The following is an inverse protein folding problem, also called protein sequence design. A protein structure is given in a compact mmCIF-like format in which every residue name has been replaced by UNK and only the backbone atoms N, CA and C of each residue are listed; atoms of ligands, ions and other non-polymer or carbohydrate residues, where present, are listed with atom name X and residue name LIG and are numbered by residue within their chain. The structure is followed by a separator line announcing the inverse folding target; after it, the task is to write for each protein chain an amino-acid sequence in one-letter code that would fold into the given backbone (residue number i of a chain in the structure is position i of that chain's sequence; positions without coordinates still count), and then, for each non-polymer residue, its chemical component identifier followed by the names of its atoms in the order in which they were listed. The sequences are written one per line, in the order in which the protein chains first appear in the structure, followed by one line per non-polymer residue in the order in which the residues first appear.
data_IF_579375913515
#
_entry.id   IF_579375913515
#
_cell.length_a   1.000
_cell.length_b   1.000
_cell.length_c   1.000
_cell.angle_alpha   90.00
_cell.angle_beta   90.00
_cell.angle_gamma   90.00
#
_symmetry.space_group_name_H-M   'P 1'
#
loop_
_entity.id
_entity.type
_entity.pdbx_description
1 polymer ?
#
# COMPACT_ATOMS: atom_id res chain seq x y z
N UNK A 1 7.60 -48.10 43.49
CA UNK A 1 5.71 -47.31 44.12
C UNK A 1 4.81 -47.59 42.98
N UNK A 2 4.26 -48.79 42.86
CA UNK A 2 3.38 -49.03 41.70
C UNK A 2 1.74 -48.55 41.77
N UNK A 3 1.43 -47.39 40.87
CA UNK A 3 0.40 -46.98 40.99
C UNK A 3 -0.68 -48.51 39.94
N UNK A 4 -2.22 -48.36 40.64
CA UNK A 4 -2.81 -49.65 40.24
C UNK A 4 -3.96 -48.82 39.41
N UNK A 5 -3.75 -49.42 37.67
CA UNK A 5 -4.82 -49.18 36.72
C UNK A 5 -6.80 -49.82 37.53
N UNK A 6 -7.55 -48.39 37.44
CA UNK A 6 -8.74 -49.09 37.82
C UNK A 6 -9.57 -49.18 36.04
N UNK A 7 -10.01 -50.48 35.72
CA UNK A 7 -10.74 -50.25 34.45
C UNK A 7 -12.34 -50.23 35.02
N UNK A 8 -13.22 -49.14 33.83
CA UNK A 8 -14.38 -49.13 34.32
C UNK A 8 -14.90 -49.46 33.33
N UNK A 9 -15.46 -50.67 33.59
CA UNK A 9 -17.03 -51.21 32.48
C UNK A 9 -17.95 -50.41 32.46
N UNK A 10 -18.05 -49.34 31.26
CA UNK A 10 -19.74 -48.78 31.09
C UNK A 10 -20.00 -49.19 29.65
N UNK A 11 -21.38 -50.07 30.13
CA UNK A 11 -21.81 -50.77 28.94
C UNK A 11 -22.41 -49.26 27.61
N UNK A 12 -22.00 -49.39 26.23
CA UNK A 12 -22.39 -48.36 25.67
C UNK A 12 -24.06 -49.07 24.90
N UNK A 13 -25.36 -48.50 24.63
CA UNK A 13 -26.12 -48.06 24.04
C UNK A 13 -25.97 -49.15 22.82
N UNK A 14 -26.58 -50.18 22.34
CA UNK A 14 -26.58 -50.44 20.73
C UNK A 14 -26.99 -49.52 19.69
N UNK A 15 -25.86 -48.88 18.79
CA UNK A 15 -26.78 -48.00 17.68
C UNK A 15 -27.38 -49.45 17.04
N UNK A 16 -29.02 -49.25 16.43
CA UNK A 16 -29.66 -49.63 15.69
C UNK A 16 -29.22 -49.27 14.16
N UNK A 17 -28.40 -49.87 13.27
CA UNK A 17 -28.37 -49.81 11.70
C UNK A 17 -29.09 -48.80 11.32
N UNK A 18 -30.01 -47.89 10.90
CA UNK A 18 -30.71 -47.38 9.81
C UNK A 18 -29.77 -47.21 8.82
N UNK A 19 -30.11 -47.93 7.61
CA UNK A 19 -29.42 -46.84 6.28
C UNK A 19 -30.25 -46.23 5.91
N UNK A 20 -30.09 -45.20 6.27
CA UNK A 20 -30.05 -43.51 6.11
C UNK A 20 -28.52 -43.68 4.54
N UNK A 21 -28.86 -43.46 3.57
CA UNK A 21 -27.98 -43.18 1.93
C UNK A 21 -27.82 -41.87 2.72
N UNK A 22 -26.54 -41.47 2.21
CA UNK A 22 -26.47 -39.42 2.39
C UNK A 22 -27.09 -39.21 1.08
N UNK A 23 -27.89 -37.60 0.97
CA UNK A 23 -28.68 -37.55 0.04
C UNK A 23 -28.00 -37.04 -0.93
N UNK A 24 -28.06 -37.60 -2.10
CA UNK A 24 -27.47 -37.71 -3.23
C UNK A 24 -27.82 -36.22 -4.01
N UNK A 25 -26.66 -35.16 -3.74
CA UNK A 25 -26.04 -34.15 -4.85
C UNK A 25 -26.56 -34.41 -5.75
N UNK A 26 -27.46 -33.64 -6.74
CA UNK A 26 -28.23 -33.92 -7.49
C UNK A 26 -27.36 -32.73 -8.27
N UNK A 27 -26.05 -33.14 -8.65
CA UNK A 27 -25.48 -32.22 -9.90
C UNK A 27 -26.08 -32.96 -11.73
N UNK A 28 -27.11 -31.48 -11.69
CA UNK A 28 -26.92 -31.46 -12.81
C UNK A 28 -28.42 -32.10 -13.78
N UNK A 29 -29.74 -32.04 -13.70
CA UNK A 29 -30.63 -32.68 -14.33
C UNK A 29 -30.11 -32.90 -15.91
N UNK A 30 -29.99 -33.97 -17.12
CA UNK A 30 -29.52 -34.41 -17.94
C UNK A 30 -30.46 -32.96 -18.58
N UNK A 31 -29.29 -32.26 -19.25
CA UNK A 31 -29.93 -31.39 -20.65
C UNK A 31 -29.82 -32.15 -21.42
N UNK A 32 -31.21 -32.76 -22.09
CA UNK A 32 -31.27 -33.64 -23.30
C UNK A 32 -31.91 -32.50 -24.11
N UNK A 33 -30.58 -31.18 -24.71
CA UNK A 33 -31.04 -30.90 -25.91
C UNK A 33 -30.13 -31.46 -27.22
N UNK A 34 -30.19 -31.45 -28.11
CA UNK A 34 -29.45 -31.67 -29.50
C UNK A 34 -28.12 -30.83 -29.53
N UNK A 35 -26.99 -31.53 -29.54
CA UNK A 35 -25.42 -30.58 -29.51
C UNK A 35 -26.24 -29.73 -31.19
N UNK A 36 -26.47 -28.82 -30.90
CA UNK A 36 -25.75 -27.45 -31.47
C UNK A 36 -24.20 -27.12 -31.53
N UNK A 37 -23.70 -27.60 -32.13
CA UNK A 37 -21.76 -27.25 -32.78
C UNK A 37 -21.71 -26.15 -31.59
N UNK A 38 -21.78 -25.81 -30.67
CA UNK A 38 -20.73 -24.94 -29.40
C UNK A 38 -19.52 -24.71 -29.69
N UNK A 39 -18.91 -24.27 -30.84
CA UNK A 39 -17.76 -23.77 -30.90
C UNK A 39 -17.55 -22.67 -29.78
N UNK A 40 -16.88 -23.46 -28.85
CA UNK A 40 -16.48 -21.88 -27.77
C UNK A 40 -15.55 -21.77 -28.90
N UNK A 41 -15.49 -19.88 -28.92
CA UNK A 41 -14.18 -19.26 -29.31
C UNK A 41 -12.91 -19.70 -28.55
N UNK A 42 -12.05 -20.11 -29.53
CA UNK A 42 -10.49 -20.58 -28.67
C UNK A 42 -10.92 -18.89 -27.68
N UNK A 43 -10.10 -19.73 -25.88
CA UNK A 43 -10.27 -18.73 -25.08
C UNK A 43 -8.42 -18.57 -24.94
N UNK A 44 -8.74 -17.50 -25.93
CA UNK A 44 -7.24 -16.39 -25.97
C UNK A 44 -6.73 -16.43 -24.42
N UNK A 45 -5.60 -16.75 -24.04
CA UNK A 45 -4.70 -16.42 -23.28
C UNK A 45 -4.67 -14.60 -22.80
N UNK A 46 -5.32 -14.23 -21.82
CA UNK A 46 -5.74 -12.54 -21.25
C UNK A 46 -4.13 -12.31 -21.72
N UNK A 47 -4.19 -11.29 -22.77
CA UNK A 47 -2.66 -10.26 -22.71
C UNK A 47 -2.88 -9.49 -21.33
N UNK A 48 -1.30 -8.55 -21.30
CA UNK A 48 -1.77 -7.53 -20.46
C UNK A 48 -2.32 -6.42 -21.06
N UNK A 49 -2.95 -6.38 -22.01
CA UNK A 49 -3.94 -5.29 -22.63
C UNK A 49 -5.15 -5.64 -22.59
N UNK A 50 -5.45 -6.97 -22.91
CA UNK A 50 -6.81 -7.21 -22.23
C UNK A 50 -7.51 -6.94 -20.98
N UNK A 51 -6.34 -7.46 -19.95
CA UNK A 51 -6.60 -7.30 -18.63
C UNK A 51 -6.87 -5.46 -17.82
N UNK A 52 -6.35 -4.65 -19.13
CA UNK A 52 -6.42 -3.42 -18.57
C UNK A 52 -8.38 -3.08 -18.43
N UNK A 53 -8.86 -3.42 -19.31
CA UNK A 53 -10.54 -3.75 -19.49
C UNK A 53 -10.88 -5.00 -18.28
N UNK A 54 -10.79 -5.34 -17.52
CA UNK A 54 -11.06 -6.23 -16.41
C UNK A 54 -11.04 -5.41 -15.10
N UNK A 55 -11.97 -5.88 -14.13
CA UNK A 55 -12.56 -5.27 -13.31
C UNK A 55 -11.25 -5.39 -12.34
N UNK A 56 -11.31 -4.36 -11.35
CA UNK A 56 -9.50 -4.85 -10.09
C UNK A 56 -9.67 -5.73 -9.68
N UNK A 57 -10.74 -6.67 -8.97
CA UNK A 57 -10.57 -7.90 -8.77
C UNK A 57 -10.15 -8.81 -9.34
N UNK A 58 -10.68 -9.04 -10.68
CA UNK A 58 -9.86 -9.72 -11.19
C UNK A 58 -8.43 -9.52 -11.84
N UNK A 59 -7.83 -8.17 -12.12
CA UNK A 59 -6.72 -7.93 -12.09
C UNK A 59 -5.66 -7.85 -11.49
N UNK A 60 -6.14 -7.91 -9.83
CA UNK A 60 -5.43 -8.26 -8.87
C UNK A 60 -5.21 -9.82 -8.80
N UNK A 61 -5.88 -10.45 -9.18
CA UNK A 61 -5.80 -12.28 -9.25
C UNK A 61 -4.80 -12.48 -10.07
N UNK A 62 -4.80 -12.32 -11.34
CA UNK A 62 -4.04 -12.21 -12.59
C UNK A 62 -2.93 -11.71 -12.80
N UNK A 63 -2.57 -10.27 -12.04
CA UNK A 63 -1.42 -9.47 -12.50
C UNK A 63 -0.32 -10.25 -12.68
N UNK A 64 0.73 -10.30 -13.10
CA UNK A 64 2.11 -10.75 -12.63
C UNK A 64 1.97 -12.08 -12.40
N UNK A 65 1.66 -12.93 -13.14
CA UNK A 65 1.39 -14.84 -13.06
C UNK A 65 1.74 -14.73 -14.32
N UNK A 66 2.37 -15.82 -14.86
CA UNK A 66 2.67 -16.72 -15.89
C UNK A 66 3.12 -17.93 -15.80
N UNK A 67 1.98 -18.78 -15.30
CA UNK A 67 1.41 -20.40 -14.95
C UNK A 67 2.74 -21.36 -15.85
N UNK A 68 2.83 -21.01 -17.11
CA UNK A 68 3.35 -22.05 -18.06
C UNK A 68 4.32 -21.89 -18.10
N UNK A 69 5.32 -20.75 -18.05
CA UNK A 69 6.43 -20.56 -17.61
C UNK A 69 6.95 -21.19 -16.45
N UNK A 70 5.84 -21.74 -15.76
CA UNK A 70 6.67 -22.16 -14.15
C UNK A 70 5.55 -23.85 -14.17
N UNK A 71 5.85 -24.49 -15.11
CA UNK A 71 5.39 -25.87 -15.11
C UNK A 71 3.77 -25.91 -14.86
N UNK A 72 3.25 -25.03 -14.64
CA UNK A 72 1.87 -24.52 -14.70
C UNK A 72 1.33 -24.79 -13.14
N UNK A 73 2.48 -24.22 -12.37
CA UNK A 73 2.44 -23.66 -10.64
C UNK A 73 1.70 -22.12 -11.08
N UNK A 74 0.40 -22.50 -10.27
CA UNK A 74 -0.24 -20.99 -10.15
C UNK A 74 0.18 -19.74 -9.54
N UNK A 75 1.68 -19.73 -8.76
CA UNK A 75 2.39 -18.87 -7.66
C UNK A 75 3.54 -19.19 -8.37
N UNK A 76 4.42 -18.14 -8.24
CA UNK A 76 5.89 -17.50 -8.76
C UNK A 76 6.29 -18.14 -7.63
N UNK A 77 7.38 -19.47 -8.08
CA UNK A 77 8.32 -19.78 -7.04
C UNK A 77 8.82 -18.71 -6.01
N UNK A 78 9.58 -19.16 -5.34
CA UNK A 78 10.75 -18.16 -4.14
C UNK A 78 11.81 -18.36 -5.05
N UNK A 79 12.49 -16.84 -5.98
CA UNK A 79 13.76 -17.42 -6.26
C UNK A 79 14.86 -16.64 -5.26
N UNK A 80 15.72 -17.42 -4.74
CA UNK A 80 17.09 -16.90 -4.00
C UNK A 80 18.22 -17.07 -5.16
N UNK A 81 19.12 -16.23 -5.26
CA UNK A 81 20.58 -16.46 -5.68
C UNK A 81 20.69 -14.67 -6.05
N UNK A 82 22.27 -14.92 -5.92
CA UNK A 82 23.06 -13.70 -6.40
C UNK A 82 23.78 -13.53 -7.51
N UNK A 83 23.88 -15.15 -8.02
CA UNK A 83 24.60 -15.20 -9.28
C UNK A 83 23.86 -15.89 -10.33
N UNK A 84 23.98 -15.50 -11.57
CA UNK A 84 23.55 -16.05 -12.87
C UNK A 84 23.95 -16.00 -13.92
N UNK A 85 24.31 -17.24 -14.52
CA UNK A 85 25.21 -17.98 -15.49
C UNK A 85 24.83 -17.67 -16.74
N UNK A 86 25.82 -16.70 -17.41
CA UNK A 86 25.24 -16.95 -19.03
C UNK A 86 26.42 -17.73 -19.83
N UNK A 87 25.53 -18.79 -20.57
CA UNK A 87 25.51 -19.62 -21.90
C UNK A 87 27.24 -19.59 -22.16
N UNK A 88 27.15 -18.29 -22.78
CA UNK A 88 28.41 -17.96 -23.75
C UNK A 88 29.26 -16.68 -23.03
N UNK A 89 30.55 -16.62 -23.37
CA UNK A 89 31.23 -14.89 -23.22
C UNK A 89 30.28 -13.95 -24.18
N UNK A 90 29.61 -14.37 -25.12
CA UNK A 90 28.92 -13.27 -25.95
C UNK A 90 27.89 -13.00 -25.03
N UNK A 91 27.12 -13.62 -24.86
CA UNK A 91 25.94 -13.53 -24.26
C UNK A 91 26.54 -12.85 -22.59
N UNK A 92 27.63 -12.88 -22.37
CA UNK A 92 27.62 -12.42 -20.68
C UNK A 92 28.15 -11.00 -21.43
N UNK A 93 29.01 -10.68 -22.15
CA UNK A 93 29.37 -9.45 -22.78
C UNK A 93 28.01 -8.54 -23.23
N UNK A 94 27.02 -9.26 -23.87
CA UNK A 94 25.92 -8.18 -24.76
C UNK A 94 24.99 -8.32 -23.49
N UNK A 95 25.43 -8.38 -22.41
CA UNK A 95 23.74 -8.59 -21.11
C UNK A 95 22.75 -8.82 -21.70
N UNK A 96 22.47 -9.68 -22.38
CA UNK A 96 20.76 -9.85 -23.19
C UNK A 96 20.12 -10.78 -22.78
N UNK A 97 20.69 -11.27 -21.49
CA UNK A 97 19.69 -12.23 -20.58
C UNK A 97 18.98 -11.37 -19.63
N UNK A 98 17.59 -11.48 -19.27
CA UNK A 98 16.54 -11.29 -18.51
C UNK A 98 16.98 -10.80 -17.24
N UNK A 99 18.04 -11.54 -16.37
CA UNK A 99 18.48 -11.71 -15.49
C UNK A 99 19.89 -11.80 -15.53
N UNK A 100 20.76 -10.97 -14.74
CA UNK A 100 22.14 -11.04 -15.02
C UNK A 100 22.91 -11.04 -13.49
N UNK A 101 22.13 -10.58 -12.43
CA UNK A 101 22.55 -10.86 -11.19
C UNK A 101 21.56 -10.59 -9.89
N UNK A 102 21.97 -10.77 -8.48
CA UNK A 102 20.57 -11.43 -7.91
C UNK A 102 19.96 -9.47 -7.85
N UNK A 103 20.82 -8.60 -7.32
CA UNK A 103 20.58 -7.04 -7.33
C UNK A 103 19.88 -6.52 -8.45
N UNK A 104 19.85 -7.16 -9.80
CA UNK A 104 19.01 -6.66 -10.93
C UNK A 104 17.58 -7.81 -10.85
N UNK A 105 16.89 -7.97 -9.83
CA UNK A 105 15.71 -9.00 -10.09
C UNK A 105 15.90 -10.08 -10.12
N UNK A 106 14.60 -10.67 -9.79
CA UNK A 106 14.35 -12.41 -10.06
C UNK A 106 13.18 -12.69 -10.45
N UNK A 107 12.95 -13.69 -11.23
CA UNK A 107 11.48 -14.02 -11.51
C UNK A 107 10.48 -13.59 -10.39
N UNK A 108 10.66 -13.80 -9.03
CA UNK A 108 9.52 -13.59 -8.05
C UNK A 108 9.45 -11.82 -8.11
N UNK A 109 10.64 -10.98 -7.68
CA UNK A 109 10.34 -9.75 -7.70
C UNK A 109 9.85 -8.89 -9.18
N UNK A 110 10.20 -9.66 -10.05
CA UNK A 110 9.70 -9.59 -11.22
C UNK A 110 8.26 -9.30 -11.24
N UNK A 111 7.72 -10.59 -10.94
CA UNK A 111 6.31 -10.96 -10.71
C UNK A 111 5.07 -10.11 -9.81
N UNK A 112 5.79 -9.50 -8.65
CA UNK A 112 5.74 -7.90 -8.45
C UNK A 112 5.43 -6.69 -8.98
N UNK A 113 6.40 -6.73 -8.88
CA UNK A 113 6.99 -5.43 -10.11
C UNK A 113 5.64 -5.44 -11.30
N UNK A 114 6.02 -6.20 -11.87
CA UNK A 114 4.85 -6.63 -13.21
C UNK A 114 3.59 -6.19 -12.64
N UNK A 115 3.10 -7.45 -10.99
CA UNK A 115 1.51 -6.92 -11.25
C UNK A 115 1.03 -5.74 -10.44
N UNK A 116 2.06 -4.96 -9.90
CA UNK A 116 2.06 -3.43 -9.47
C UNK A 116 1.86 -2.34 -10.46
N UNK A 117 2.42 -2.77 -11.36
CA UNK A 117 2.63 -1.46 -12.30
C UNK A 117 1.68 -1.72 -13.22
N UNK A 118 0.76 -2.79 -13.25
CA UNK A 118 -0.56 -3.15 -13.92
C UNK A 118 -1.65 -2.43 -13.23
N UNK A 119 -1.17 -2.26 -11.92
CA UNK A 119 -2.42 -2.24 -10.71
C UNK A 119 -2.50 -0.51 -10.75
N UNK A 120 -0.79 -0.40 -10.73
CA UNK A 120 -1.16 1.56 -10.75
C UNK A 120 -1.38 2.25 -11.80
N UNK A 121 -1.15 1.57 -12.76
CA UNK A 121 -1.51 1.95 -14.37
C UNK A 121 0.24 2.82 -14.82
N UNK A 122 0.89 2.27 -13.81
CA UNK A 122 2.56 2.62 -14.16
C UNK A 122 3.13 2.23 -15.28
N UNK A 123 4.14 2.74 -15.98
CA UNK A 123 5.84 2.52 -16.79
C UNK A 123 6.17 0.89 -16.29
N UNK A 124 6.37 0.96 -14.95
CA UNK A 124 7.09 0.40 -14.04
C UNK A 124 7.09 0.47 -12.65
N UNK A 125 7.52 -0.74 -11.70
CA UNK A 125 7.92 -0.14 -10.81
C UNK A 125 9.31 -0.73 -9.89
N UNK A 126 9.58 -0.54 -8.82
CA UNK A 126 10.98 -1.30 -8.37
C UNK A 126 10.53 -1.42 -6.71
N UNK A 127 11.28 -2.41 -6.56
CA UNK A 127 10.75 -2.83 -4.62
C UNK A 127 11.87 -2.58 -4.08
N UNK A 128 12.32 -2.15 -3.11
CA UNK A 128 12.97 -1.86 -2.25
C UNK A 128 12.66 -2.40 -0.27
N UNK A 129 13.43 -2.44 0.64
CA UNK A 129 13.39 -3.10 1.44
C UNK A 129 12.39 -2.17 2.79
N UNK A 130 11.99 -1.15 2.43
CA UNK A 130 10.92 -0.50 3.20
C UNK A 130 10.21 0.64 3.13
N UNK A 131 8.74 1.08 3.38
CA UNK A 131 8.10 2.33 2.70
C UNK A 131 9.20 3.50 2.66
N UNK A 132 9.63 3.66 3.82
CA UNK A 132 11.11 5.07 3.83
C UNK A 132 12.06 4.45 3.06
N UNK A 133 12.07 3.72 2.55
CA UNK A 133 13.34 3.17 1.62
C UNK A 133 13.05 3.98 -0.15
N UNK A 134 11.58 3.22 -0.06
CA UNK A 134 11.05 4.02 -1.45
C UNK A 134 10.49 5.41 -1.23
N UNK A 135 10.06 6.21 -0.17
CA UNK A 135 9.93 7.65 -0.16
C UNK A 135 11.42 8.12 -0.69
N UNK A 136 12.94 7.46 0.17
CA UNK A 136 14.33 7.83 -0.30
C UNK A 136 14.35 7.81 -1.71
N UNK A 137 14.58 6.50 -2.14
CA UNK A 137 14.90 6.28 -3.10
C UNK A 137 13.91 7.27 -4.86
N UNK A 138 12.75 7.56 -4.26
CA UNK A 138 11.77 8.18 -5.30
C UNK A 138 12.55 9.61 -5.51
N UNK A 139 12.88 10.26 -4.28
CA UNK A 139 13.24 11.71 -4.29
C UNK A 139 14.98 12.00 -4.60
N UNK A 140 16.22 10.54 -4.25
CA UNK A 140 16.94 10.49 -5.00
C UNK A 140 16.95 10.66 -6.48
N UNK A 141 15.73 9.79 -7.19
CA UNK A 141 15.92 9.75 -8.27
C UNK A 141 15.55 10.76 -9.02
N UNK A 142 15.01 12.09 -8.31
CA UNK A 142 14.25 13.51 -8.85
C UNK A 142 15.20 15.08 -8.34
N UNK A 143 16.25 14.39 -7.55
CA UNK A 143 17.12 15.30 -6.97
C UNK A 143 18.81 15.69 -7.67
N UNK A 144 19.17 16.54 -7.14
CA UNK A 144 20.95 16.60 -7.22
C UNK A 144 20.80 18.06 -5.86
N UNK A 145 22.49 18.31 -6.04
CA UNK A 145 22.92 18.86 -5.48
C UNK A 145 22.26 20.39 -5.97
N UNK A 146 22.45 21.46 -4.85
CA UNK A 146 21.85 22.50 -5.24
C UNK A 146 20.33 22.39 -5.37
N UNK A 147 19.08 21.19 -6.14
CA UNK A 147 18.12 21.54 -5.63
C UNK A 147 17.17 21.66 -4.67
N UNK A 148 15.63 22.69 -4.67
CA UNK A 148 14.93 22.15 -3.49
C UNK A 148 13.93 21.45 -3.96
N UNK A 149 13.34 20.75 -2.61
CA UNK A 149 12.09 20.09 -2.67
C UNK A 149 10.99 20.50 -1.74
N UNK A 150 9.72 20.71 -2.12
CA UNK A 150 8.51 21.09 -1.73
C UNK A 150 8.12 20.08 -1.34
N UNK A 151 7.52 19.68 0.54
CA UNK A 151 6.80 18.78 1.17
C UNK A 151 5.95 19.30 1.42
N UNK A 152 4.79 18.50 1.80
CA UNK A 152 3.59 18.79 2.45
C UNK A 152 3.49 18.88 4.33
N UNK A 153 3.52 19.59 4.41
CA UNK A 153 3.53 19.72 5.98
C UNK A 153 3.01 18.34 7.20
N UNK A 154 1.71 17.73 6.15
CA UNK A 154 1.43 16.89 7.07
C UNK A 154 2.07 15.00 6.47
N UNK A 155 3.38 15.38 5.83
CA UNK A 155 4.12 13.91 5.30
C UNK A 155 4.41 13.49 6.46
N UNK A 156 4.56 12.38 6.55
CA UNK A 156 5.00 11.19 6.85
C UNK A 156 6.36 11.63 8.09
N UNK A 157 6.40 11.67 9.37
CA UNK A 157 7.70 12.24 9.99
C UNK A 157 9.05 11.66 9.43
N UNK A 158 9.20 10.47 9.14
CA UNK A 158 10.53 9.95 8.92
C UNK A 158 10.73 10.81 7.47
N UNK A 159 9.81 10.55 6.89
CA UNK A 159 10.18 11.53 5.57
C UNK A 159 11.09 12.66 5.56
N UNK A 160 10.12 13.54 6.93
CA UNK A 160 10.62 14.43 7.12
C UNK A 160 11.97 14.92 7.57
N UNK A 161 12.30 13.35 8.54
CA UNK A 161 13.67 13.18 8.99
C UNK A 161 15.14 13.01 8.02
N UNK A 162 14.38 12.53 6.81
CA UNK A 162 15.11 11.97 5.73
C UNK A 162 15.44 13.56 4.75
N UNK A 163 14.58 14.49 4.99
CA UNK A 163 14.74 16.30 4.05
C UNK A 163 15.41 17.08 5.02
N UNK A 164 15.14 17.06 6.19
CA UNK A 164 16.27 17.95 7.29
C UNK A 164 17.35 17.29 7.43
N UNK A 165 17.66 15.99 7.68
CA UNK A 165 18.70 15.16 7.33
C UNK A 165 19.70 15.22 6.50
N UNK A 166 19.55 14.18 5.87
CA UNK A 166 20.38 13.64 4.80
C UNK A 166 20.15 14.02 3.31
N UNK A 167 19.18 14.52 2.81
CA UNK A 167 19.07 15.48 1.87
C UNK A 167 19.60 17.16 1.80
N UNK A 168 19.28 17.66 3.55
CA UNK A 168 19.92 18.69 3.64
C UNK A 168 21.50 18.66 3.42
N UNK A 169 22.08 17.63 4.11
CA UNK A 169 23.76 17.32 3.84
C UNK A 169 23.78 17.04 2.53
N UNK A 170 23.67 16.67 1.33
CA UNK A 170 23.82 16.17 0.46
C UNK A 170 23.39 17.61 -1.05
N UNK A 171 22.90 18.71 -0.38
CA UNK A 171 22.82 20.30 -1.01
C UNK A 171 21.92 20.33 -1.22
N UNK A 172 20.34 19.11 -0.45
CA UNK A 172 19.12 19.82 -1.17
C UNK A 172 18.68 20.45 -0.37
N UNK A 173 17.78 22.12 -0.56
CA UNK A 173 16.94 22.38 0.30
C UNK A 173 15.63 21.88 0.17
N UNK A 174 14.93 22.04 1.43
CA UNK A 174 13.38 21.59 1.83
C UNK A 174 12.63 22.62 2.95
N UNK A 175 11.35 23.20 1.75
CA UNK A 175 10.34 23.89 2.01
C UNK A 175 9.36 23.07 2.53
N UNK A 176 8.54 22.94 3.55
CA UNK A 176 6.89 22.66 4.11
C UNK A 176 5.91 23.62 3.89
N UNK A 177 4.60 22.90 3.18
CA UNK A 177 3.43 23.93 2.59
C UNK A 177 2.33 23.21 3.56
N UNK A 178 1.45 24.29 3.67
CA UNK A 178 0.42 23.83 4.25
C UNK A 178 -0.44 23.17 2.88
N UNK A 179 -0.76 21.32 3.51
CA UNK A 179 -1.74 20.64 2.88
C UNK A 179 -2.67 20.80 2.19
N UNK A 180 -3.14 22.03 2.41
CA UNK A 180 -4.69 22.70 1.70
C UNK A 180 -4.33 23.83 1.08
N UNK A 181 -3.30 23.95 0.31
CA UNK A 181 -2.89 24.83 -0.25
C UNK A 181 -3.08 25.08 -1.94
N UNK A 182 -4.02 23.02 -2.23
CA UNK A 182 -3.84 23.38 -3.55
C UNK A 182 -3.04 23.30 -4.58
N UNK A 183 -3.54 24.31 -5.41
CA UNK A 183 -2.77 24.89 -6.90
C UNK A 183 -1.92 25.87 -6.22
N UNK A 184 -2.25 26.50 -5.24
CA UNK A 184 -1.46 27.60 -4.56
C UNK A 184 -0.08 27.18 -4.37
N UNK A 185 -0.30 25.78 -4.24
CA UNK A 185 1.53 25.80 -3.87
C UNK A 185 2.81 26.25 -4.64
N UNK A 186 1.99 26.41 -6.36
CA UNK A 186 2.93 27.30 -7.13
C UNK A 186 3.73 28.65 -6.46
N UNK A 187 3.06 29.12 -5.58
CA UNK A 187 3.75 30.54 -4.80
C UNK A 187 5.48 30.26 -3.89
N UNK A 188 5.56 28.59 -3.72
CA UNK A 188 6.27 28.31 -2.89
C UNK A 188 7.57 27.68 -4.30
N UNK A 189 7.20 27.74 -5.91
CA UNK A 189 8.22 27.49 -6.54
C UNK A 189 9.11 28.25 -6.71
N UNK A 190 10.90 27.80 -6.74
CA UNK A 190 11.51 28.85 -6.79
C UNK A 190 12.30 28.01 -8.35
N UNK A 191 13.30 28.52 -8.66
CA UNK A 191 13.97 28.53 -9.98
C UNK A 191 14.80 26.98 -9.90
N UNK A 192 14.94 26.82 -8.86
CA UNK A 192 15.90 25.31 -8.64
C UNK A 192 14.48 24.51 -7.77
N UNK A 193 13.57 24.20 -8.08
CA UNK A 193 12.70 23.67 -7.53
C UNK A 193 12.14 22.55 -8.67
N UNK A 194 12.63 20.81 -7.62
CA UNK A 194 12.62 19.63 -8.85
C UNK A 194 11.73 18.77 -8.33
N UNK A 195 11.16 18.91 -7.05
CA UNK A 195 10.00 17.52 -6.26
C UNK A 195 9.09 18.94 -6.17
N UNK A 196 7.72 17.90 -5.42
CA UNK A 196 6.88 18.26 -4.98
C UNK A 196 6.56 16.88 -4.12
N UNK A 197 6.72 16.63 -2.97
CA UNK A 197 6.37 15.67 -1.88
C UNK A 197 5.03 15.30 -1.56
N UNK A 198 3.96 15.26 -1.85
CA UNK A 198 2.22 14.76 -1.53
C UNK A 198 1.96 13.89 -0.76
N UNK A 199 1.17 13.65 0.30
CA UNK A 199 0.92 12.71 0.82
C UNK A 199 -0.48 13.28 1.49
N UNK A 200 -2.05 12.23 0.85
CA UNK A 200 -3.21 12.35 0.68
C UNK A 200 -3.30 10.94 1.21
N UNK A 201 -4.69 10.79 1.80
CA UNK A 201 -4.75 11.52 3.39
C UNK A 201 -3.56 11.80 3.83
N UNK A 202 -3.08 12.78 4.43
CA UNK A 202 -1.87 13.33 5.27
C UNK A 202 -1.69 11.80 6.76
N UNK A 203 -0.63 12.34 7.36
CA UNK A 203 -0.16 11.00 7.51
C UNK A 203 -0.66 10.33 8.90
N UNK A 204 -0.85 11.34 10.24
CA UNK A 204 -2.04 11.31 11.37
C UNK A 204 -3.24 12.18 11.15
N UNK A 205 -3.18 13.19 10.74
CA UNK A 205 -4.08 14.79 10.55
C UNK A 205 -5.41 14.47 9.26
N UNK A 206 -4.53 13.62 8.43
CA UNK A 206 -5.73 13.26 7.27
C UNK A 206 -6.25 14.21 6.67
N UNK A 207 -5.53 15.59 6.33
CA UNK A 207 -6.38 16.52 5.71
C UNK A 207 -6.02 15.43 4.13
N UNK A 208 -6.88 16.09 3.40
CA UNK A 208 -6.94 15.71 1.78
C UNK A 208 -6.35 16.44 1.01
N UNK A 209 -5.25 16.72 0.19
CA UNK A 209 -4.74 17.47 -0.80
C UNK A 209 -5.68 17.33 -1.96
N UNK A 210 -5.10 18.73 -2.69
CA UNK A 210 -6.03 18.54 -3.80
C UNK A 210 -4.69 18.23 -4.96
N UNK A 211 -4.46 16.83 -5.19
CA UNK A 211 -3.24 16.13 -6.03
C UNK A 211 -3.50 16.85 -7.48
N UNK A 212 -4.83 16.75 -8.08
CA UNK A 212 -4.87 16.67 -9.51
C UNK A 212 -4.65 18.54 -9.61
N UNK A 213 -4.45 19.57 -8.82
CA UNK A 213 -4.64 21.06 -9.11
C UNK A 213 -2.94 21.08 -8.82
N UNK A 214 -2.49 20.41 -7.50
CA UNK A 214 -0.83 20.67 -7.07
C UNK A 214 -0.20 19.78 -8.70
N UNK A 215 -0.54 18.66 -8.96
CA UNK A 215 0.48 18.08 -9.77
C UNK A 215 0.21 18.97 -11.04
N UNK A 216 -1.06 19.38 -11.79
CA UNK A 216 -1.12 20.33 -12.56
C UNK A 216 -0.21 21.83 -12.85
N UNK A 217 -0.01 22.36 -11.37
CA UNK A 217 1.09 23.36 -11.27
C UNK A 217 2.56 23.07 -11.24
N UNK A 218 2.85 22.07 -11.18
CA UNK A 218 4.19 20.94 -11.00
C UNK A 218 4.41 20.90 -12.40
N UNK A 219 3.30 20.50 -13.23
CA UNK A 219 3.75 19.93 -14.55
C UNK A 219 4.30 21.34 -15.61
N UNK A 220 3.49 22.63 -15.53
CA UNK A 220 4.08 24.03 -16.09
C UNK A 220 5.10 23.80 -15.89
N UNK A 221 6.71 23.77 -14.63
CA UNK A 221 7.25 24.05 -14.35
C UNK A 221 8.26 22.71 -14.61
N UNK A 222 8.17 21.77 -14.93
CA UNK A 222 8.66 20.84 -15.00
C UNK A 222 9.28 19.89 -14.06
N UNK A 223 8.33 20.08 -12.02
CA UNK A 223 8.76 19.38 -11.80
C UNK A 223 8.02 18.38 -11.02
N UNK A 224 8.33 17.59 -10.76
CA UNK A 224 8.33 15.94 -11.08
C UNK A 224 7.60 16.24 -9.34
N UNK A 225 6.21 15.65 -9.59
CA UNK A 225 5.42 15.09 -7.96
C UNK A 225 5.62 13.61 -7.85
N UNK A 226 6.11 13.69 -6.74
CA UNK A 226 6.09 12.48 -5.66
C UNK A 226 5.09 11.91 -4.64
N UNK A 227 4.75 11.08 -4.44
CA UNK A 227 2.79 10.95 -4.08
C UNK A 227 3.39 9.72 -2.60
N UNK A 228 2.98 9.51 -1.36
CA UNK A 228 2.74 8.63 -0.69
C UNK A 228 1.24 8.24 -0.75
N UNK A 229 0.97 7.18 -1.74
CA UNK A 229 -0.28 6.45 -1.74
C UNK A 229 -0.83 5.49 -1.20
N UNK A 230 0.45 5.13 0.10
CA UNK A 230 -0.13 4.01 0.63
C UNK A 230 -1.35 3.86 1.73
N UNK A 231 -2.22 4.96 2.00
CA UNK A 231 -3.56 4.98 2.71
C UNK A 231 -4.68 4.34 1.62
N UNK A 232 -4.53 4.73 0.52
CA UNK A 232 -5.37 4.59 -0.65
C UNK A 232 -5.43 3.34 -1.31
N UNK A 233 -3.94 3.38 -1.59
CA UNK A 233 -3.48 2.15 -2.31
C UNK A 233 -4.11 2.74 -4.40
N UNK A 234 -3.54 2.10 -4.96
CA UNK A 234 -4.05 2.17 -6.16
C UNK A 234 -5.31 2.22 -6.53
N UNK A 235 -5.65 1.03 -5.73
CA UNK A 235 -7.47 0.44 -5.82
C UNK A 235 -7.98 2.27 -5.73
N UNK A 236 -8.12 3.29 -4.41
CA UNK A 236 -8.61 3.93 -3.72
C UNK A 236 -8.38 4.84 -4.46
N UNK A 237 -6.90 5.05 -5.33
CA UNK A 237 -6.58 6.29 -5.70
C UNK A 237 -5.78 6.35 -6.77
N UNK A 238 -6.05 6.31 -8.02
CA UNK A 238 -5.08 6.06 -9.25
C UNK A 238 -4.09 7.07 -9.66
N UNK A 239 -2.86 7.18 -8.87
CA UNK A 239 -2.45 8.06 -8.90
C UNK A 239 -1.75 8.51 -10.16
N UNK A 240 -0.85 8.07 -11.43
CA UNK A 240 -1.10 8.34 -12.23
C UNK A 240 -1.71 8.74 -13.54
N UNK A 241 -2.84 8.79 -13.32
CA UNK A 241 -4.00 9.07 -14.04
C UNK A 241 -4.54 10.62 -13.07
N UNK A 242 -3.69 10.73 -12.05
CA UNK A 242 -4.48 11.96 -11.29
C UNK A 242 -3.30 12.62 -11.20
N UNK A 243 -1.94 13.13 -12.40
CA UNK A 243 -0.73 13.54 -12.87
C UNK A 243 0.65 13.41 -11.92
N UNK A 244 0.44 12.05 -10.48
CA UNK A 244 1.34 11.95 -10.38
C UNK A 244 2.70 11.33 -10.90
N UNK A 245 3.83 11.73 -10.98
CA UNK A 245 5.14 10.65 -11.56
C UNK A 245 5.50 10.00 -11.14
N UNK A 246 5.65 9.51 -9.68
CA UNK A 246 6.41 8.82 -8.95
C UNK A 246 5.08 8.20 -7.53
N UNK A 247 4.83 7.18 -7.92
CA UNK A 247 3.82 6.98 -6.37
C UNK A 247 4.72 5.98 -5.76
N UNK A 248 4.43 6.15 -4.48
CA UNK A 248 4.57 5.17 -3.22
C UNK A 248 4.17 4.70 -2.51
N UNK A 249 4.46 3.30 -2.14
CA UNK A 249 3.55 2.04 -1.59
C UNK A 249 4.63 2.03 -0.24
N UNK A 250 4.07 1.72 0.82
CA UNK A 250 4.37 1.05 1.82
C UNK A 250 3.84 -0.45 1.58
N UNK A 251 4.24 -1.56 0.90
CA UNK A 251 3.91 -2.66 0.98
C UNK A 251 3.79 -3.13 2.27
N UNK A 252 4.29 -3.19 3.58
CA UNK A 252 4.45 -3.10 4.59
C UNK A 252 2.49 -3.03 5.30
N UNK A 253 2.13 -2.14 4.54
CA UNK A 253 0.38 -2.32 4.94
C UNK A 253 -0.40 -2.63 4.54
N UNK A 254 -1.17 -2.35 3.41
CA UNK A 254 -2.75 -3.16 3.12
C UNK A 254 -1.94 -4.18 1.84
N UNK A 255 -1.40 -4.21 1.25
CA UNK A 255 -0.66 -5.08 0.53
C UNK A 255 -0.42 -6.12 0.67
N UNK A 256 0.62 -6.42 2.27
CA UNK A 256 0.56 -7.55 2.47
C UNK A 256 -0.41 -7.46 4.02
N UNK A 257 -1.23 -6.96 4.11
CA UNK A 257 -2.04 -6.77 5.09
C UNK A 257 -1.74 -8.43 6.48
N UNK A 258 -0.55 -8.54 6.77
CA UNK A 258 -0.40 -9.36 8.01
C UNK A 258 0.36 -9.03 9.10
N UNK A 259 1.05 -7.83 9.07
CA UNK A 259 1.98 -7.32 9.82
C UNK A 259 3.25 -8.23 10.10
N UNK A 260 3.82 -9.04 8.92
CA UNK A 260 5.04 -9.79 8.89
C UNK A 260 5.87 -9.47 8.34
N UNK A 261 6.34 -8.00 7.33
CA UNK A 261 6.73 -7.98 6.39
C UNK A 261 7.48 -6.52 5.90
N UNK A 262 8.36 -6.43 6.05
CA UNK A 262 8.56 -4.56 5.58
C UNK A 262 8.89 -4.60 3.88
N UNK A 263 8.05 -3.71 3.33
CA UNK A 263 8.65 -3.79 1.82
C UNK A 263 7.91 -2.26 1.34
N UNK A 264 9.11 -1.98 0.04
CA UNK A 264 8.38 -0.58 -0.25
C UNK A 264 8.54 -0.67 -1.74
N UNK A 265 7.40 -0.02 -2.80
CA UNK A 265 7.76 -0.14 -3.72
C UNK A 265 7.61 1.49 -4.66
N UNK A 266 8.22 1.61 -5.46
CA UNK A 266 7.94 2.88 -6.21
C UNK A 266 7.34 2.69 -7.74
N UNK A 267 6.23 2.91 -8.10
CA UNK A 267 5.74 2.91 -9.55
C UNK A 267 5.97 4.25 -10.26
N UNK A 268 6.33 4.28 -11.00
CA UNK A 268 6.45 5.82 -12.20
C UNK A 268 6.18 5.60 -13.88
N UNK A 269 5.98 6.65 -14.26
CA UNK A 269 5.43 6.83 -15.54
C UNK A 269 6.43 6.94 -16.30
N UNK A 270 6.42 6.83 -17.98
CA UNK A 270 7.35 6.72 -18.41
C UNK A 270 8.52 7.07 -18.47
N UNK A 271 8.10 8.57 -18.58
CA UNK A 271 9.35 9.24 -18.27
C UNK A 271 10.48 9.25 -17.21
N UNK A 272 9.43 9.01 -15.97
CA UNK A 272 10.22 9.31 -14.83
C UNK A 272 10.23 7.35 -14.39
N UNK A 273 10.45 6.54 -14.97
CA UNK A 273 10.69 5.14 -15.17
C UNK A 273 12.04 4.52 -14.69
N UNK A 274 12.92 5.40 -16.43
CA UNK A 274 13.91 4.95 -16.54
C UNK A 274 15.15 5.53 -15.53
N UNK A 275 15.07 7.11 -14.82
CA UNK A 275 15.61 7.78 -14.03
C UNK A 275 15.52 6.90 -12.35
N UNK A 276 14.53 6.70 -12.64
CA UNK A 276 13.92 5.63 -11.18
C UNK A 276 14.51 4.27 -10.89
N UNK A 277 14.61 3.35 -12.33
CA UNK A 277 15.70 2.48 -12.50
C UNK A 277 17.20 2.31 -12.21
N UNK A 278 17.55 3.37 -12.98
CA UNK A 278 18.75 3.71 -13.23
C UNK A 278 19.39 3.90 -11.31
N UNK A 279 18.83 5.12 -10.66
CA UNK A 279 18.97 5.45 -9.35
C UNK A 279 18.85 4.06 -8.42
N UNK A 280 17.73 3.17 -8.45
CA UNK A 280 17.46 2.16 -8.10
C UNK A 280 18.70 0.86 -8.22
N UNK A 281 19.32 0.84 -9.22
CA UNK A 281 20.43 -0.04 -10.07
C UNK A 281 21.34 0.51 -9.22
N UNK A 282 21.91 2.00 -9.15
CA UNK A 282 23.47 1.96 -8.44
C UNK A 282 23.12 2.23 -6.87
N UNK A 283 22.06 2.21 -5.95
CA UNK A 283 21.97 1.57 -5.06
C UNK A 283 21.79 0.25 -4.29
N UNK A 284 21.51 -0.84 -5.26
CA UNK A 284 21.63 -1.89 -5.13
C UNK A 284 20.24 -2.01 -4.34
N UNK A 285 19.38 -1.28 -3.94
CA UNK A 285 18.67 -1.37 -2.37
C UNK A 285 17.00 -2.54 -3.28
N UNK A 286 17.80 -4.00 -3.29
CA UNK A 286 17.13 -5.54 -3.61
C UNK A 286 16.10 -5.46 -2.14
N UNK A 287 14.89 -5.68 -2.46
CA UNK A 287 13.59 -6.79 -1.35
C UNK A 287 14.05 -8.11 -0.96
N UNK A 288 13.77 -8.34 -0.06
CA UNK A 288 14.05 -10.25 0.19
C UNK A 288 12.89 -10.73 -0.51
N UNK A 289 13.54 -11.86 -1.41
CA UNK A 289 12.68 -12.43 -1.79
C UNK A 289 11.14 -13.27 -1.57
N UNK A 290 11.42 -13.46 -0.33
CA UNK A 290 10.37 -14.35 0.85
C UNK A 290 9.50 -13.19 1.09
N UNK A 291 9.55 -11.91 1.10
CA UNK A 291 8.69 -10.63 1.62
C UNK A 291 8.16 -10.33 0.24
N UNK A 292 8.93 -10.42 -0.84
CA UNK A 292 7.75 -10.21 -1.95
C UNK A 292 7.04 -11.10 -2.41
N UNK A 293 7.18 -12.28 -2.04
CA UNK A 293 6.65 -13.48 -1.85
C UNK A 293 5.34 -13.38 -1.33
N UNK A 294 5.89 -13.09 0.03
CA UNK A 294 4.52 -12.63 0.72
C UNK A 294 3.55 -11.63 0.63
N UNK A 295 4.19 -10.73 -0.38
CA UNK A 295 3.55 -9.39 -0.38
C UNK A 295 2.44 -9.63 -1.82
N UNK A 296 3.19 -10.90 -2.69
CA UNK A 296 2.41 -11.02 -3.99
C UNK A 296 1.00 -12.16 -3.42
N UNK A 297 1.27 -12.86 -2.36
CA UNK A 297 0.21 -13.60 -1.78
C UNK A 297 -0.80 -12.60 -1.36
N UNK A 298 -0.62 -11.78 -0.15
CA UNK A 298 -1.33 -10.58 0.23
C UNK A 298 -2.32 -9.52 -1.08
N UNK A 299 -1.33 -9.51 -1.95
CA UNK A 299 -1.93 -8.67 -3.16
C UNK A 299 -3.21 -9.72 -3.99
N UNK A 300 -3.35 -11.06 -3.71
CA UNK A 300 -4.25 -11.64 -4.08
C UNK A 300 -5.90 -11.42 -3.04
N UNK A 301 -6.06 -10.54 -2.29
CA UNK A 301 -6.85 -10.86 -1.36
C UNK A 301 -6.89 -8.97 -1.01
N UNK A 302 -5.75 -8.39 -1.74
CA UNK A 302 -5.74 -7.01 -0.91
C UNK A 302 -7.51 -6.23 -1.04
N UNK A 303 -8.04 -6.36 -1.87
CA UNK A 303 -9.35 -5.51 -2.38
C UNK A 303 -10.45 -6.20 -1.28
N UNK A 304 -10.59 -7.42 -0.74
CA UNK A 304 -11.44 -8.05 -0.06
C UNK A 304 -10.94 -7.47 1.26
N UNK A 305 -9.70 -7.03 1.78
CA UNK A 305 -8.99 -6.65 3.36
C UNK A 305 -9.51 -5.29 3.35
N UNK A 306 -9.01 -4.70 2.17
CA UNK A 306 -9.44 -3.25 2.34
C UNK A 306 -10.96 -2.51 2.26
N UNK A 307 -11.41 -3.21 1.69
CA UNK A 307 -13.03 -2.73 1.47
C UNK A 307 -13.99 -2.93 2.78
N UNK A 308 -13.15 -4.52 3.48
CA UNK A 308 -14.07 -4.63 4.79
C UNK A 308 -12.87 -3.93 5.93
N UNK A 309 -11.62 -3.55 5.70
CA UNK A 309 -10.92 -2.24 6.35
C UNK A 309 -12.01 -1.09 6.58
N UNK A 310 -12.32 -0.50 5.31
CA UNK A 310 -13.11 0.36 5.13
C UNK A 310 -14.36 0.77 5.62
N UNK A 311 -14.96 -0.69 5.68
CA UNK A 311 -16.56 -0.71 6.23
C UNK A 311 -16.64 -0.65 8.05
N UNK A 312 -15.51 -1.78 8.83
CA UNK A 312 -15.33 -1.41 9.87
C UNK A 312 -14.75 0.06 10.40
N UNK A 313 -13.53 0.48 9.66
CA UNK A 313 -13.12 1.78 10.31
C UNK A 313 -14.09 2.70 10.06
N UNK A 314 -15.62 2.94 9.19
CA UNK A 314 -16.46 3.98 9.03
C UNK A 314 -17.18 3.49 10.08
N UNK A 315 -17.47 2.39 10.58
CA UNK A 315 -18.30 1.99 11.80
C UNK A 315 -17.83 2.34 12.69
N UNK A 316 -16.63 2.20 13.11
CA UNK A 316 -16.40 2.59 14.30
C UNK A 316 -16.13 4.27 14.52
N UNK A 317 -15.47 5.21 13.08
CA UNK A 317 -15.68 6.39 12.92
C UNK A 317 -17.08 6.69 13.33
N UNK A 318 -17.96 6.37 12.90
CA UNK A 318 -19.16 7.14 13.26
C UNK A 318 -19.30 6.36 14.79
N UNK A 319 -19.45 5.66 15.56
CA UNK A 319 -19.15 5.35 16.90
C UNK A 319 -18.94 5.97 17.62
N UNK A 320 -17.33 6.24 17.23
CA UNK A 320 -16.69 7.45 18.04
C UNK A 320 -16.81 8.93 17.99
N UNK A 321 -17.81 9.48 16.70
CA UNK A 321 -18.60 10.54 16.40
C UNK A 321 -18.97 10.62 17.28
N UNK A 322 -19.97 10.02 17.81
CA UNK A 322 -21.57 9.71 18.69
C UNK A 322 -21.22 9.87 20.36
N UNK A 323 -19.73 9.73 20.21
CA UNK A 323 -19.12 9.78 21.95
C UNK A 323 -19.03 11.48 22.76
N UNK A 324 -19.45 11.29 23.42
CA UNK A 324 -19.50 12.77 24.65
C UNK A 324 -18.07 12.94 24.20
N UNK A 325 -16.96 12.42 24.33
CA UNK A 325 -15.60 12.43 24.87
C UNK A 325 -15.30 13.06 23.68
N UNK A 326 -15.50 12.50 22.21
CA UNK A 326 -14.61 12.77 21.08
C UNK A 326 -15.38 14.29 21.01
N UNK A 327 -14.37 15.09 20.45
CA UNK A 327 -14.53 16.45 20.08
C UNK A 327 -14.54 16.85 18.51
N UNK A 328 -13.53 15.83 17.48
CA UNK A 328 -13.71 15.39 15.87
C UNK A 328 -13.00 14.32 15.86
N UNK A 329 -13.86 13.46 14.65
CA UNK A 329 -13.33 12.10 13.84
C UNK A 329 -12.92 13.39 13.05
N UNK A 330 -10.78 12.51 12.79
CA UNK A 330 -10.50 12.88 11.38
C UNK A 330 -10.36 11.66 10.33
N UNK A 331 -11.67 11.48 9.82
CA UNK A 331 -11.72 10.84 8.66
C UNK A 331 -11.90 11.26 7.31
N UNK A 332 -11.40 11.00 6.20
CA UNK A 332 -11.50 11.61 4.70
C UNK A 332 -12.87 11.57 4.59
N UNK A 333 -13.23 10.80 4.79
CA UNK A 333 -15.06 10.19 4.49
C UNK A 333 -16.07 11.34 5.39
N UNK A 334 -15.81 11.80 6.01
CA UNK A 334 -16.57 12.78 7.43
C UNK A 334 -16.59 14.28 6.80
N UNK A 335 -17.27 15.12 6.80
CA UNK A 335 -17.41 16.67 6.77
C UNK A 335 -16.41 17.53 7.44
N UNK A 336 -16.13 16.69 8.83
CA UNK A 336 -15.51 17.18 9.64
C UNK A 336 -13.78 17.37 9.78
N UNK A 337 -13.22 16.44 8.40
CA UNK A 337 -12.27 16.22 8.00
C UNK A 337 -11.97 17.38 6.73
N UNK A 338 -10.50 18.14 7.26
CA UNK A 338 -10.07 19.04 6.56
C UNK A 338 -9.74 18.33 4.55
N UNK A 339 -10.58 18.43 3.64
CA UNK A 339 -10.47 18.16 2.09
C UNK A 339 -11.27 16.77 2.35
N UNK A 340 -12.54 17.06 2.68
CA UNK A 340 -13.85 15.43 2.61
C UNK A 340 -13.91 16.00 0.98
N UNK A 341 -14.19 16.82 0.59
CA UNK A 341 -14.68 17.37 -0.47
C UNK A 341 -13.71 17.01 -1.84
N UNK A 342 -12.46 17.47 -1.40
CA UNK A 342 -12.00 16.84 -2.42
C UNK A 342 -11.63 15.09 -2.27
N UNK A 343 -11.59 14.80 -1.29
CA UNK A 343 -12.03 12.88 -0.88
C UNK A 343 -12.87 12.33 -2.43
N UNK A 344 -14.28 13.23 -1.66
CA UNK A 344 -14.99 12.57 -2.34
C UNK A 344 -15.16 12.55 -3.65
N UNK A 345 -14.38 14.16 -4.29
CA UNK A 345 -14.23 13.72 -5.76
C UNK A 345 -13.27 12.92 -6.26
N UNK A 346 -12.36 13.32 -5.98
CA UNK A 346 -10.72 12.71 -6.26
C UNK A 346 -10.61 10.53 -5.82
N UNK A 347 -11.48 10.36 -4.97
CA UNK A 347 -11.08 8.94 -4.28
C UNK A 347 -11.92 7.78 -4.84
N UNK A 348 -11.94 6.49 -4.73
CA UNK A 348 -12.79 5.61 -4.85
C UNK A 348 -13.36 4.88 -3.63
N UNK A 349 -13.05 5.36 -2.92
CA UNK A 349 -13.07 4.40 -1.34
C UNK A 349 -12.35 4.93 -0.19
N UNK A 350 -12.08 4.42 0.96
CA UNK A 350 -11.68 4.88 1.78
C UNK A 350 -10.78 4.07 2.91
N UNK A 351 -9.81 3.85 3.37
CA UNK A 351 -8.98 2.58 4.41
C UNK A 351 -9.86 2.84 5.82
N UNK A 352 -9.08 2.13 6.66
CA UNK A 352 -9.39 1.29 8.21
C UNK A 352 -8.60 2.57 8.82
N UNK A 353 -7.62 3.17 8.15
CA UNK A 353 -7.05 4.01 9.32
C UNK A 353 -7.38 5.57 9.37
N UNK A 354 -7.94 5.81 10.32
CA UNK A 354 -8.46 7.16 10.84
C UNK A 354 -7.74 7.40 12.04
N UNK A 355 -7.92 9.26 12.29
CA UNK A 355 -7.70 9.43 13.80
C UNK A 355 -9.21 10.57 14.89
N UNK A 356 -8.83 10.51 15.88
CA UNK A 356 -9.96 11.12 16.66
C UNK A 356 -9.55 12.16 17.34
N UNK A 357 -9.89 13.49 17.94
CA UNK A 357 -9.60 14.55 18.44
C UNK A 357 -10.71 14.17 20.05
N UNK A 358 -10.16 13.83 21.17
CA UNK A 358 -10.73 13.79 22.09
C UNK A 358 -10.66 15.46 22.98
N UNK A 359 -11.72 15.28 23.06
CA UNK A 359 -12.68 16.58 24.37
C UNK A 359 -10.93 16.93 25.27
N UNK A 360 -10.67 18.09 25.66
CA UNK A 360 -9.53 18.49 26.77
C UNK A 360 -9.42 17.27 28.47
N UNK A 361 -8.60 16.46 27.81
CA UNK A 361 -8.35 15.57 29.04
C UNK A 361 -7.00 15.33 29.52
N UNK A 362 -6.59 15.41 30.92
CA UNK A 362 -5.19 14.99 30.97
C UNK A 362 -4.65 13.62 30.63
N UNK A 363 -2.81 14.02 30.35
CA UNK A 363 -2.26 12.47 29.94
C UNK A 363 -2.72 11.47 30.74
N UNK A 364 -2.76 11.58 32.25
CA UNK A 364 -3.25 10.46 32.59
C UNK A 364 -4.46 9.90 32.34
N UNK A 365 -5.42 10.49 32.41
CA UNK A 365 -6.33 9.83 31.86
C UNK A 365 -6.63 8.99 30.54
N UNK A 366 -5.90 9.88 29.21
CA UNK A 366 -5.29 9.44 28.15
C UNK A 366 -5.04 8.13 28.28
N UNK A 367 -3.41 7.84 29.15
CA UNK A 367 -2.85 6.85 29.58
C UNK A 367 -3.73 5.83 30.43
N UNK A 368 -4.53 5.87 31.28
CA UNK A 368 -5.65 5.23 31.65
C UNK A 368 -6.38 4.37 30.84
N UNK A 369 -6.90 4.89 29.85
CA UNK A 369 -7.82 4.42 29.02
C UNK A 369 -7.03 3.39 28.08
N UNK A 370 -6.15 4.14 27.58
CA UNK A 370 -5.29 3.33 26.67
C UNK A 370 -4.99 1.84 27.25
N UNK A 371 -4.51 2.16 28.28
CA UNK A 371 -3.68 0.98 29.35
C UNK A 371 -4.71 0.45 29.46
N UNK A 372 -5.80 0.00 29.43
CA UNK A 372 -7.31 -0.53 29.65
C UNK A 372 -8.13 -1.46 28.59
N UNK A 373 -7.77 -0.58 27.36
CA UNK A 373 -7.61 -1.59 26.48
C UNK A 373 -7.37 -2.83 26.41
N UNK A 374 -8.78 -3.67 25.92
CA UNK A 374 -8.45 -5.15 25.79
C UNK A 374 -8.11 -5.91 24.60
N UNK A 375 -8.38 -5.12 23.56
CA UNK A 375 -8.29 -5.62 22.09
C UNK A 375 -7.93 -4.47 21.02
N UNK A 376 -7.48 -3.40 21.40
CA UNK A 376 -6.57 -2.46 20.69
C UNK A 376 -5.39 -2.64 21.59
N UNK A 377 -4.36 -2.84 20.65
CA UNK A 377 -3.11 -2.36 21.00
C UNK A 377 -2.32 -1.45 20.79
N UNK A 378 -1.15 -1.16 21.42
CA UNK A 378 -0.66 0.21 21.22
C UNK A 378 0.86 0.14 20.49
N UNK A 379 1.14 -0.13 19.18
CA UNK A 379 1.74 -0.63 18.37
C UNK A 379 1.71 0.93 17.42
N UNK A 380 2.97 0.69 16.58
CA UNK A 380 3.17 1.63 15.56
C UNK A 380 3.10 0.62 14.28
N UNK A 381 2.75 1.20 13.13
CA UNK A 381 1.80 0.39 11.52
C UNK A 381 0.70 0.45 11.88
N UNK A 382 0.26 -0.28 10.69
CA UNK A 382 -1.39 -0.13 10.69
C UNK A 382 -1.81 -1.36 9.12
N UNK A 383 -3.01 -1.61 8.96
CA UNK A 383 -3.13 -2.00 7.72
C UNK A 383 -2.66 -3.69 7.62
N UNK A 384 -2.30 -4.26 8.66
CA UNK A 384 -3.05 -5.37 9.11
C UNK A 384 -3.73 -6.00 9.74
N UNK A 385 -4.28 -7.29 10.38
CA UNK A 385 -5.21 -7.69 10.75
C UNK A 385 -5.64 -7.57 12.36
N UNK A 386 -4.21 -6.92 13.17
CA UNK A 386 -4.68 -6.01 14.49
C UNK A 386 -5.40 -5.35 14.63
N UNK A 387 -6.11 -4.93 15.34
CA UNK A 387 -6.82 -3.30 16.18
C UNK A 387 -5.41 -2.63 16.94
N UNK A 388 -5.52 -1.57 16.32
CA UNK A 388 -4.11 -0.55 16.73
C UNK A 388 -4.88 0.60 17.43
N UNK A 389 -4.24 1.42 18.32
CA UNK A 389 -4.53 2.14 18.61
C UNK A 389 -3.07 3.09 19.30
N UNK A 390 -2.70 4.93 18.90
CA UNK A 390 -1.47 5.51 19.44
C UNK A 390 -2.05 6.76 19.64
N UNK A 391 -1.28 7.62 20.25
CA UNK A 391 -1.62 8.94 20.57
C UNK A 391 -0.71 9.17 19.75
N UNK A 392 -1.05 10.83 19.46
CA UNK A 392 -0.07 11.17 18.75
C UNK A 392 0.01 13.05 18.66
N UNK A 393 0.87 13.71 18.37
CA UNK A 393 0.98 15.20 18.49
C UNK A 393 2.01 15.73 17.45
N UNK A 394 1.40 16.32 16.19
CA UNK A 394 2.07 17.01 15.48
C UNK A 394 2.88 18.21 15.40
N UNK A 395 2.71 18.64 17.01
CA UNK A 395 3.05 20.59 17.38
C UNK A 395 4.73 20.42 17.32
N UNK A 396 5.47 19.15 17.23
CA UNK A 396 6.78 19.46 17.63
C UNK A 396 7.67 18.98 16.24
N UNK A 397 7.02 18.88 15.04
CA UNK A 397 7.24 18.99 13.91
C UNK A 397 6.94 19.58 12.64
N UNK A 398 5.75 19.99 12.43
CA UNK A 398 4.64 20.62 11.63
C UNK A 398 5.24 22.20 12.07
N UNK A 399 5.75 22.59 10.66
CA UNK A 399 6.62 23.88 10.41
C UNK A 399 6.18 25.29 9.99
N UNK A 400 5.13 24.61 8.11
CA UNK A 400 4.00 25.52 7.81
C UNK A 400 2.55 25.73 8.12
N UNK A 401 2.10 24.72 9.07
CA UNK A 401 0.87 24.75 9.62
C UNK A 401 0.67 24.68 11.15
N UNK A 402 0.07 25.38 11.77
CA UNK A 402 -0.04 25.34 13.58
C UNK A 402 -0.92 23.41 13.58
N UNK A 403 -0.97 23.16 14.46
CA UNK A 403 -1.19 21.78 15.29
C UNK A 403 -1.83 22.43 16.45
N UNK A 404 -3.16 22.85 16.22
CA UNK A 404 -3.53 22.86 17.48
C UNK A 404 -5.49 22.61 17.00
N UNK A 405 -5.21 20.85 18.35
CA UNK A 405 -6.87 20.38 17.94
C UNK A 405 -7.62 20.82 18.81
N UNK A 406 -7.39 21.03 19.82
CA UNK A 406 -8.11 21.44 20.93
C UNK A 406 -8.11 20.65 21.91
N UNK A 407 -7.44 19.20 21.72
CA UNK A 407 -7.38 18.32 22.90
C UNK A 407 -6.15 17.11 22.03
N UNK A 408 -6.18 15.78 22.97
CA UNK A 408 -5.28 14.77 22.60
C UNK A 408 -6.26 14.02 21.86
N UNK A 409 -4.91 13.98 20.50
CA UNK A 409 -5.02 13.19 19.37
C UNK A 409 -5.07 11.77 19.63
N UNK A 410 -5.55 10.61 18.78
CA UNK A 410 -5.55 9.23 18.99
C UNK A 410 -5.41 9.12 17.75
N UNK A 411 -4.86 8.04 16.88
CA UNK A 411 -4.69 7.65 15.90
C UNK A 411 -5.21 5.72 15.81
N UNK A 412 -6.39 5.51 15.35
CA UNK A 412 -7.16 4.03 15.55
C UNK A 412 -6.44 3.69 13.97
N UNK A 413 -6.74 2.10 13.82
CA UNK A 413 -6.27 0.94 12.42
C UNK A 413 -7.34 0.07 12.86
#
# INVERSE_FOLDING_TARGET
MSIPSRRVAGAGPRMTEGNEEPPAIRCFGRLTRPAANFTLPAMTKATPDSRKTMHSRTRLVHAGREPFEQHGFINTPIWRGSTVLSPTMEDLYARKAKYTYGTKGTPTTNALETAWSEIAGAAGTVLVPSGLAAITIALLAAVKAGDHVLVTDSAYRPARAFCDGVLKRMGVETTYYDPMIGGGVEQHFRPNTSVVLVEAPGSQSFEVQDIPAISAAAKKRGICVVMDNTWATPLFFPPHERGVDMAIEAGTKYLSGHSDLLLGLVSATAEWFPRLRETFDAFAMCAGPEDVFLALRGLRTMELRLREAERQGLDMARWLEARPEVARVLHPAFPSCPGHDIWKRDFLGSSGLFSVILKPVSRAGVAAMLDGLELFGMGYSWGGYESLVIPFDCKTYRTATEWNPGGPALRFS
#
